data_IF_084628154226
#
_entry.id   IF_084628154226
#
_cell.length_a   1.000
_cell.length_b   1.000
_cell.length_c   1.000
_cell.angle_alpha   90.00
_cell.angle_beta   90.00
_cell.angle_gamma   90.00
#
_symmetry.space_group_name_H-M   'P 1'
#
loop_
_entity.id
_entity.type
_entity.pdbx_description
1 polymer ?
#
# COMPACT_ATOMS: atom_id res chain seq x y z
N UNK A 1 3.35 34.66 -13.68
CA UNK A 1 2.68 34.19 -12.47
C UNK A 1 3.70 34.15 -11.10
N UNK A 2 3.49 34.24 -9.78
CA UNK A 2 3.57 34.36 -8.97
C UNK A 2 4.85 33.28 -7.99
N UNK A 3 5.82 33.05 -8.35
CA UNK A 3 7.25 32.26 -7.80
C UNK A 3 6.63 31.24 -7.13
N UNK A 4 6.28 32.08 -5.38
CA UNK A 4 5.55 31.49 -4.36
C UNK A 4 4.16 30.69 -4.92
N UNK A 5 3.85 30.91 -5.45
CA UNK A 5 2.55 29.79 -6.07
C UNK A 5 2.76 28.75 -7.02
N UNK A 6 3.90 28.55 -8.02
CA UNK A 6 4.79 27.41 -8.43
C UNK A 6 4.80 26.72 -7.57
N UNK A 7 5.69 27.11 -6.31
CA UNK A 7 6.58 26.57 -5.48
C UNK A 7 5.24 25.57 -4.52
N UNK A 8 4.27 26.28 -4.21
CA UNK A 8 3.36 25.93 -3.21
C UNK A 8 3.09 24.13 -4.26
N UNK A 9 2.36 24.67 -5.46
CA UNK A 9 1.67 23.78 -6.56
C UNK A 9 2.61 22.19 -6.32
N UNK A 10 3.83 22.78 -7.04
CA UNK A 10 4.92 21.49 -7.11
C UNK A 10 5.21 20.60 -5.53
N UNK A 11 5.45 21.21 -4.16
CA UNK A 11 5.91 20.88 -2.98
C UNK A 11 4.10 20.05 -2.73
N UNK A 12 3.00 20.48 -3.65
CA UNK A 12 1.79 19.92 -3.03
C UNK A 12 2.19 18.41 -3.42
N UNK A 13 1.75 18.55 -4.68
CA UNK A 13 2.41 17.44 -6.27
C UNK A 13 3.00 16.37 -4.68
N UNK A 14 4.32 16.69 -4.88
CA UNK A 14 5.74 15.92 -4.10
C UNK A 14 5.25 15.34 -3.25
N UNK A 15 4.86 16.09 -1.98
CA UNK A 15 3.99 15.34 -1.25
C UNK A 15 3.15 14.15 -1.30
N UNK A 16 2.08 14.83 -2.33
CA UNK A 16 0.98 12.93 -2.52
C UNK A 16 1.48 12.09 -3.14
N UNK A 17 2.70 12.32 -3.92
CA UNK A 17 3.16 11.16 -4.85
C UNK A 17 4.16 10.89 -3.59
N UNK A 18 5.14 11.00 -2.60
CA UNK A 18 5.77 10.57 -1.85
C UNK A 18 4.81 9.52 -0.75
N UNK A 19 3.99 10.19 -0.53
CA UNK A 19 2.56 9.17 0.59
C UNK A 19 2.45 8.17 -0.31
N UNK A 20 2.24 8.14 -1.76
CA UNK A 20 1.40 7.35 -2.76
C UNK A 20 2.85 6.07 -2.49
N UNK A 21 3.76 6.52 -2.82
CA UNK A 21 5.04 5.44 -3.19
C UNK A 21 5.17 4.72 -2.34
N UNK A 22 5.66 5.51 -0.63
CA UNK A 22 5.17 4.89 0.62
C UNK A 22 4.81 3.78 1.03
N UNK A 23 3.21 4.00 1.05
CA UNK A 23 2.15 3.38 0.77
C UNK A 23 2.16 2.00 -0.05
N UNK A 24 2.41 2.16 -1.15
CA UNK A 24 2.33 1.14 -2.77
C UNK A 24 4.10 0.23 -2.24
N UNK A 25 4.90 0.90 -1.82
CA UNK A 25 5.94 0.00 -1.39
C UNK A 25 5.72 -1.30 -0.45
N UNK A 26 5.02 0.07 0.80
CA UNK A 26 4.64 -1.04 1.73
C UNK A 26 3.91 -1.82 2.12
N UNK A 27 3.01 -1.69 1.09
CA UNK A 27 1.54 -2.96 0.61
C UNK A 27 2.46 -4.14 -0.10
N UNK A 28 3.45 -3.76 -1.36
CA UNK A 28 4.21 -5.01 -2.29
C UNK A 28 5.35 -5.17 -1.27
N UNK A 29 5.21 -4.70 -0.40
CA UNK A 29 6.67 -5.45 0.41
C UNK A 29 5.68 -5.74 2.04
N UNK A 30 4.85 -6.05 1.90
CA UNK A 30 4.08 -6.12 3.24
C UNK A 30 4.01 -7.77 3.07
N UNK A 31 4.49 -8.52 4.51
CA UNK A 31 4.87 -9.74 4.87
C UNK A 31 3.14 -10.61 4.50
N UNK A 32 2.97 -11.08 3.52
CA UNK A 32 1.84 -11.83 3.58
C UNK A 32 1.19 -12.21 5.32
N UNK A 33 0.16 -11.81 5.69
CA UNK A 33 -0.46 -12.82 6.86
C UNK A 33 -0.27 -14.04 6.11
N UNK A 34 0.24 -14.91 7.38
CA UNK A 34 0.23 -16.21 7.40
C UNK A 34 -1.70 -15.91 7.79
N UNK A 35 -2.45 -16.25 6.70
CA UNK A 35 -3.57 -16.79 6.63
C UNK A 35 -4.03 -17.80 7.12
N UNK A 36 -4.59 -18.74 8.05
CA UNK A 36 -5.09 -19.72 8.69
C UNK A 36 -5.55 -20.35 7.62
N UNK A 37 -5.31 -21.35 6.45
CA UNK A 37 -5.77 -22.41 5.89
C UNK A 37 -7.28 -22.25 6.00
N UNK A 38 -8.16 -21.76 5.24
CA UNK A 38 -9.31 -22.05 5.24
C UNK A 38 -10.18 -23.22 4.59
N UNK A 39 -9.09 -24.23 4.59
CA UNK A 39 -9.60 -25.66 4.46
C UNK A 39 -8.95 -26.69 5.03
N UNK A 40 -8.58 -26.33 6.49
CA UNK A 40 -7.95 -26.95 7.50
C UNK A 40 -9.44 -27.44 8.44
N UNK A 41 -10.06 -27.57 8.58
CA UNK A 41 -11.52 -28.10 8.51
C UNK A 41 -12.21 -29.17 7.81
N UNK A 42 -11.67 -29.07 6.05
CA UNK A 42 -11.95 -29.69 5.40
C UNK A 42 -11.34 -30.94 4.78
N UNK A 43 -10.28 -31.09 5.24
CA UNK A 43 -8.91 -31.99 5.47
C UNK A 43 -9.73 -33.09 6.27
N UNK A 44 -10.56 -33.29 7.21
CA UNK A 44 -11.35 -34.51 7.74
C UNK A 44 -11.97 -35.13 6.76
N UNK A 45 -12.85 -34.41 5.84
CA UNK A 45 -14.09 -35.12 5.40
C UNK A 45 -13.12 -36.23 4.19
N UNK A 46 -12.20 -37.18 4.67
CA UNK A 46 -12.09 -38.37 3.97
C UNK A 46 -12.90 -39.62 4.10
N UNK A 47 -13.76 -39.63 3.69
CA UNK A 47 -14.91 -41.12 4.27
C UNK A 47 -15.35 -41.24 2.35
#
# INVERSE_FOLDING_TARGET
MNTSALVLMISTWAIVICFAVYFFIKILTAKKHDEPDSYVENDDESI
#
